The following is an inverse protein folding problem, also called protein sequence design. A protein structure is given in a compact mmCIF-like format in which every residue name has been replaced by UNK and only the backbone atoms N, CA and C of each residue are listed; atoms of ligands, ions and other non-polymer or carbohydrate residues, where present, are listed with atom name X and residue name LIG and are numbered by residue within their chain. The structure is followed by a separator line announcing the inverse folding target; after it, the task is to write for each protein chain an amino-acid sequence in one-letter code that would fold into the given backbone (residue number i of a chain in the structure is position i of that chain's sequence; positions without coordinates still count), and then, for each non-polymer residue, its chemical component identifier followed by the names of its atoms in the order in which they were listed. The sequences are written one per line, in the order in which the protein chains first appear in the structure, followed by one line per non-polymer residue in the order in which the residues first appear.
data_IF_217228477944
#
_entry.id   IF_217228477944
#
_cell.length_a   1.000
_cell.length_b   1.000
_cell.length_c   1.000
_cell.angle_alpha   90.00
_cell.angle_beta   90.00
_cell.angle_gamma   90.00
#
_symmetry.space_group_name_H-M   'P 1'
#
loop_
_entity.id
_entity.type
_entity.pdbx_description
1 polymer ?
#
# COMPACT_ATOMS: atom_id res chain seq x y z
N UNK A 1 1.09 -0.93 7.03
CA UNK A 1 1.75 -0.46 6.60
C UNK A 1 0.76 -1.07 5.47
N UNK A 2 -0.25 -0.70 4.41
CA UNK A 2 -0.64 -1.41 3.16
C UNK A 2 -0.45 -0.53 2.03
N UNK A 3 -0.23 -1.48 0.70
CA UNK A 3 -0.15 -1.29 -0.56
C UNK A 3 -1.04 -1.70 -1.30
N UNK A 4 -1.28 -0.62 -2.15
CA UNK A 4 -3.14 -0.72 -3.63
C UNK A 4 -2.69 -0.07 -4.12
N UNK A 5 -3.66 0.41 -5.30
CA UNK A 5 -3.55 1.18 -6.43
C UNK A 5 -4.24 2.81 -5.74
N UNK A 6 -5.38 2.72 -5.11
CA UNK A 6 -5.79 3.76 -4.55
C UNK A 6 -6.80 3.87 -3.23
N UNK A 7 -7.32 4.03 -2.94
CA UNK A 7 -9.11 4.25 -1.88
C UNK A 7 -9.86 3.53 -1.54
N UNK A 8 -9.94 2.73 -2.97
CA UNK A 8 -11.38 2.44 -3.18
C UNK A 8 -11.77 0.56 -2.45
N UNK A 9 -12.44 0.12 -2.26
CA UNK A 9 -12.78 -0.81 -1.01
C UNK A 9 -12.68 -1.91 -2.28
N UNK A 10 -12.44 -2.86 -0.85
CA UNK A 10 -12.45 -4.37 -1.69
C UNK A 10 -13.74 -5.18 -2.40
N UNK A 11 -14.02 -6.27 -2.39
CA UNK A 11 -14.85 -7.13 -2.78
C UNK A 11 -16.32 -6.93 -1.93
N UNK A 12 -16.35 -6.54 -0.62
CA UNK A 12 -17.36 -6.36 0.05
C UNK A 12 -17.64 -4.66 0.06
N UNK A 13 -17.50 -3.52 -0.86
CA UNK A 13 -17.28 -2.58 -0.54
C UNK A 13 -17.51 -1.98 0.37
N UNK A 14 -16.97 -2.05 1.24
CA UNK A 14 -17.10 -1.14 2.43
C UNK A 14 -15.80 -0.68 2.96
N UNK A 15 -15.32 0.40 2.97
CA UNK A 15 -14.21 1.36 3.83
C UNK A 15 -13.74 0.42 5.20
N UNK A 16 -12.46 0.17 4.81
CA UNK A 16 -11.72 -0.08 5.80
C UNK A 16 -10.52 1.32 6.75
N UNK A 17 -11.62 1.16 8.17
CA UNK A 17 -11.02 2.12 9.51
C UNK A 17 -9.65 2.29 9.30
N UNK A 18 -9.30 0.95 9.55
CA UNK A 18 -7.62 0.57 9.88
C UNK A 18 -6.59 1.73 8.77
N UNK A 19 -7.59 2.19 7.68
CA UNK A 19 -6.28 2.58 6.75
C UNK A 19 -6.57 4.22 6.87
N UNK A 20 -7.07 4.94 7.97
CA UNK A 20 -7.34 6.38 8.26
C UNK A 20 -6.20 6.43 9.83
N UNK A 21 -5.76 5.35 10.34
CA UNK A 21 -5.26 5.25 11.61
C UNK A 21 -3.80 6.11 11.48
N UNK A 22 -3.48 7.26 12.25
CA UNK A 22 -2.39 7.90 11.77
C UNK A 22 -0.67 6.84 11.71
N UNK A 23 -1.30 5.67 12.47
CA UNK A 23 0.28 5.10 12.55
C UNK A 23 0.19 3.67 11.26
N UNK A 24 -0.72 4.11 10.37
CA UNK A 24 -0.78 3.08 9.01
C UNK A 24 0.15 4.02 8.02
N UNK A 25 0.50 4.00 7.42
CA UNK A 25 1.11 4.23 6.35
C UNK A 25 0.74 3.54 4.99
N UNK A 26 0.28 4.08 4.22
CA UNK A 26 -0.46 3.62 2.92
C UNK A 26 0.60 4.01 1.36
N UNK A 27 1.32 3.23 1.09
CA UNK A 27 2.10 2.89 -0.35
C UNK A 27 0.93 2.56 -1.33
N UNK A 28 0.88 3.97 -2.14
CA UNK A 28 0.05 3.93 -3.72
C UNK A 28 0.87 3.63 -4.43
N UNK A 29 0.47 2.31 -5.74
CA UNK A 29 1.08 1.90 -6.60
C UNK A 29 0.32 0.77 -7.20
N UNK A 30 1.19 -0.28 -7.81
CA UNK A 30 0.73 -1.25 -9.00
C UNK A 30 1.88 -2.25 -7.56
N UNK A 31 1.41 -3.49 -7.29
CA UNK A 31 1.92 -4.32 -6.20
C UNK A 31 3.31 -4.88 -6.36
N UNK A 32 3.58 -4.99 -8.25
CA UNK A 32 4.32 -5.47 -8.46
C UNK A 32 6.19 -4.49 -8.26
N UNK A 33 5.37 -3.67 -9.18
CA UNK A 33 6.20 -2.26 -9.63
C UNK A 33 6.73 -1.62 -8.06
N UNK A 34 5.76 -1.64 -7.12
CA UNK A 34 6.19 -0.62 -5.96
C UNK A 34 7.01 -1.85 -5.18
N UNK A 35 6.69 -2.94 -5.01
CA UNK A 35 7.60 -4.01 -4.14
C UNK A 35 8.95 -4.37 -4.94
N UNK A 36 9.07 -4.18 -6.51
CA UNK A 36 10.30 -4.25 -6.70
C UNK A 36 11.37 -3.29 -6.57
N UNK A 37 10.48 -2.03 -6.59
CA UNK A 37 11.21 -0.64 -6.45
C UNK A 37 11.88 -0.40 -5.07
N UNK A 38 10.78 -1.45 -3.88
CA UNK A 38 11.67 -1.03 -2.18
C UNK A 38 12.36 -1.94 -1.85
N UNK A 39 12.63 -3.23 -2.66
CA UNK A 39 13.67 -4.11 -2.64
C UNK A 39 14.90 -3.83 -3.47
N UNK A 40 14.35 -3.07 -4.44
CA UNK A 40 16.03 -2.58 -5.24
C UNK A 40 16.94 -1.55 -4.12
N UNK A 41 15.61 -0.42 -3.68
CA UNK A 41 16.23 0.18 -3.26
C UNK A 41 17.08 -0.41 -1.72
N UNK A 42 16.63 -1.57 -0.86
CA UNK A 42 17.36 -1.87 0.17
C UNK A 42 18.47 -2.51 -0.46
N UNK A 43 18.91 -3.22 -1.64
CA UNK A 43 19.41 -3.60 -1.76
C UNK A 43 21.06 -2.39 -2.26
N UNK A 44 20.68 -1.60 -2.41
CA UNK A 44 21.38 -0.01 -2.86
C UNK A 44 21.89 0.75 -1.22
N UNK A 45 21.23 0.50 -0.11
CA UNK A 45 21.80 0.32 0.89
C UNK A 45 23.10 -0.16 1.43
#
# INVERSE_FOLDING_TARGET
MFLKRSMRPGFAGIDNEVLFDPKTTLLFGDAKESLTKVVTGLKAL
#
